data_IF_786308715845
#
_entry.id   IF_786308715845
#
_cell.length_a   1.000
_cell.length_b   1.000
_cell.length_c   1.000
_cell.angle_alpha   90.00
_cell.angle_beta   90.00
_cell.angle_gamma   90.00
#
_symmetry.space_group_name_H-M   'P 1'
#
loop_
_entity.id
_entity.type
_entity.pdbx_description
1 polymer ?
#
# COMPACT_ATOMS: atom_id res chain seq x y z
N UNK A 1 19.40 1.22 5.78
CA UNK A 1 18.52 0.55 6.21
C UNK A 1 17.75 1.77 7.40
N UNK A 2 16.11 1.60 7.98
CA UNK A 2 15.92 2.42 8.80
C UNK A 2 15.98 1.80 10.31
N UNK A 3 16.81 1.14 10.76
CA UNK A 3 17.07 0.12 11.75
C UNK A 3 15.48 -1.04 12.06
N UNK A 4 15.21 -1.36 11.32
CA UNK A 4 13.73 -1.93 11.27
C UNK A 4 14.01 -3.37 11.13
N UNK A 5 13.72 -4.36 12.07
CA UNK A 5 13.64 -5.72 11.27
C UNK A 5 12.59 -6.37 10.32
N UNK A 6 11.98 -7.43 9.88
CA UNK A 6 11.62 -7.68 9.12
C UNK A 6 9.95 -7.74 10.01
N UNK A 7 9.94 -7.94 11.20
CA UNK A 7 9.34 -8.08 12.51
C UNK A 7 8.00 -6.60 12.42
N UNK A 8 9.11 -5.21 12.24
CA UNK A 8 8.61 -3.89 12.48
C UNK A 8 7.67 -3.54 11.07
N UNK A 9 6.74 -3.10 11.61
CA UNK A 9 5.83 -2.14 10.59
C UNK A 9 6.86 -1.34 9.90
N UNK A 10 5.95 -0.70 8.74
CA UNK A 10 6.46 0.54 8.28
C UNK A 10 5.54 1.27 7.85
N UNK A 11 5.65 2.14 7.23
CA UNK A 11 4.56 3.45 6.52
C UNK A 11 4.67 3.21 4.84
N UNK A 12 3.35 3.41 4.58
CA UNK A 12 3.38 2.73 3.22
C UNK A 12 4.27 3.53 2.08
N UNK A 13 4.12 4.96 2.95
CA UNK A 13 5.55 5.99 1.80
C UNK A 13 7.13 4.90 1.57
N UNK A 14 7.42 3.76 2.86
CA UNK A 14 8.51 3.27 2.42
C UNK A 14 8.06 2.57 1.36
N UNK A 15 7.53 1.96 0.96
CA UNK A 15 6.77 0.73 -0.08
C UNK A 15 6.98 1.94 -1.34
N UNK A 16 6.40 2.92 -1.42
CA UNK A 16 6.63 3.79 -2.76
C UNK A 16 7.82 4.32 -3.19
N UNK A 17 8.58 4.80 -2.07
CA UNK A 17 9.98 5.35 -2.23
C UNK A 17 11.42 3.97 -2.11
N UNK A 18 10.82 3.15 -1.96
CA UNK A 18 11.75 1.56 -2.40
C UNK A 18 11.44 0.98 -3.64
N UNK A 19 10.01 0.97 -4.29
CA UNK A 19 9.62 0.77 -5.72
C UNK A 19 10.23 2.06 -6.77
N UNK A 20 9.68 3.51 -6.12
CA UNK A 20 10.50 4.47 -7.42
C UNK A 20 12.19 4.51 -7.06
N UNK A 21 12.65 3.83 -6.02
CA UNK A 21 14.05 3.91 -6.50
C UNK A 21 15.15 2.50 -7.27
N UNK A 22 14.06 1.83 -8.23
CA UNK A 22 14.00 0.06 -8.05
C UNK A 22 14.73 -0.55 -7.73
N UNK A 23 14.14 -0.82 -6.39
CA UNK A 23 14.80 -1.56 -5.77
C UNK A 23 14.12 -3.19 -5.53
N UNK A 24 12.96 -2.84 -6.05
CA UNK A 24 12.36 -4.22 -6.03
C UNK A 24 10.78 -4.24 -7.55
N UNK A 25 10.03 -5.07 -7.41
CA UNK A 25 9.49 -6.03 -6.40
C UNK A 25 10.80 -6.90 -7.22
N UNK A 26 11.18 -8.30 -6.40
CA UNK A 26 11.58 -9.49 -6.81
C UNK A 26 11.24 -10.88 -6.97
N UNK A 27 11.18 -12.24 -7.06
CA UNK A 27 9.93 -13.13 -7.30
C UNK A 27 10.48 -13.69 -5.61
N UNK A 28 9.02 -14.05 -5.22
CA UNK A 28 8.77 -14.99 -3.82
C UNK A 28 9.60 -16.10 -3.77
N UNK A 29 9.98 -16.66 -4.93
CA UNK A 29 10.81 -18.14 -5.06
C UNK A 29 12.20 -17.66 -5.11
N UNK A 30 12.76 -16.37 -5.35
CA UNK A 30 14.26 -15.90 -5.03
C UNK A 30 14.34 -15.23 -3.52
N UNK A 31 13.41 -14.74 -3.16
CA UNK A 31 13.62 -14.15 -1.58
C UNK A 31 12.24 -14.29 -0.78
N UNK A 32 12.15 -15.61 -0.26
CA UNK A 32 10.75 -16.18 0.08
C UNK A 32 11.18 -15.08 1.61
N UNK A 33 9.51 -14.92 1.68
CA UNK A 33 9.15 -14.08 2.71
C UNK A 33 9.32 -14.87 3.97
N UNK A 34 9.64 -14.12 5.23
CA UNK A 34 9.58 -15.23 6.41
C UNK A 34 10.71 -15.79 7.14
N UNK A 35 12.19 -16.19 6.08
CA UNK A 35 13.29 -16.64 6.25
C UNK A 35 14.23 -15.82 7.21
N UNK A 36 13.78 -14.50 7.55
CA UNK A 36 14.77 -13.71 8.28
C UNK A 36 15.30 -13.05 7.60
N UNK A 37 15.99 -13.15 6.34
CA UNK A 37 17.26 -12.97 5.14
C UNK A 37 16.46 -11.87 4.18
N UNK A 38 16.95 -11.51 3.37
CA UNK A 38 16.86 -10.43 2.24
C UNK A 38 18.60 -10.27 1.48
N UNK A 39 18.35 -10.75 0.32
CA UNK A 39 19.37 -11.17 -0.53
C UNK A 39 19.42 -9.74 -1.31
N UNK A 40 20.29 -9.12 -0.69
CA UNK A 40 20.70 -7.87 -1.32
C UNK A 40 21.08 -7.99 -3.21
N UNK A 41 21.73 -9.28 -3.24
CA UNK A 41 22.12 -9.16 -4.54
C UNK A 41 21.40 -9.20 -5.96
N UNK A 42 20.05 -9.63 -5.12
CA UNK A 42 19.08 -9.69 -6.07
C UNK A 42 18.51 -8.49 -7.09
N UNK A 43 18.22 -8.11 -8.50
CA UNK A 43 17.62 -7.24 -8.96
C UNK A 43 15.83 -6.98 -9.17
N UNK A 44 15.56 -5.81 -9.09
CA UNK A 44 14.17 -5.64 -9.26
C UNK A 44 13.88 -6.20 -10.65
N UNK A 45 12.34 -7.20 -10.93
CA UNK A 45 12.18 -7.99 -11.80
C UNK A 45 11.34 -6.73 -12.78
N UNK A 46 10.60 -5.83 -12.44
CA UNK A 46 9.99 -4.49 -12.93
C UNK A 46 10.35 -3.07 -12.55
N UNK A 47 10.72 -2.14 -13.04
CA UNK A 47 10.42 -1.04 -12.95
C UNK A 47 9.27 -0.15 -12.53
N UNK A 48 8.66 0.77 -11.25
CA UNK A 48 7.75 1.04 -11.25
C UNK A 48 8.09 2.54 -11.24
N UNK A 49 7.53 2.68 -12.07
CA UNK A 49 7.80 4.57 -13.06
C UNK A 49 6.69 5.52 -12.18
N UNK A 50 5.84 4.78 -12.16
CA UNK A 50 4.53 5.95 -11.77
C UNK A 50 3.35 5.11 -11.01
N UNK A 51 3.24 6.31 -9.60
CA UNK A 51 2.24 5.90 -8.55
C UNK A 51 1.59 6.99 -8.70
N UNK A 52 0.08 7.06 -8.58
CA UNK A 52 -0.83 8.04 -8.43
C UNK A 52 -1.51 7.61 -6.57
N UNK A 53 -1.63 8.73 -5.76
CA UNK A 53 -2.19 8.83 -4.54
C UNK A 53 -3.30 9.43 -5.02
N UNK A 54 -4.68 8.76 -4.42
CA UNK A 54 -6.13 8.71 -4.35
C UNK A 54 -6.51 9.72 -3.50
N UNK A 55 -7.07 10.53 -3.45
CA UNK A 55 -7.51 11.51 -2.24
C UNK A 55 -8.54 10.90 -1.47
N UNK A 56 -8.49 11.03 -0.06
CA UNK A 56 -9.29 10.32 1.12
C UNK A 56 -10.47 10.02 0.95
N UNK A 57 -11.29 8.51 1.03
CA UNK A 57 -12.41 8.60 0.68
C UNK A 57 -13.26 8.71 -1.17
N UNK A 58 -12.45 9.33 -2.03
CA UNK A 58 -12.94 8.62 -2.70
C UNK A 58 -12.97 7.33 -3.87
N UNK A 59 -14.30 7.25 -3.43
CA UNK A 59 -14.66 5.48 -3.70
C UNK A 59 -14.84 5.67 -4.95
N UNK A 60 -15.23 6.89 -5.67
CA UNK A 60 -15.42 6.21 -7.16
C UNK A 60 -13.92 6.40 -7.93
N UNK A 61 -13.14 6.88 -7.47
CA UNK A 61 -11.85 6.64 -7.76
C UNK A 61 -10.98 5.85 -7.73
N UNK A 62 -11.56 5.14 -6.24
CA UNK A 62 -10.93 4.13 -5.87
C UNK A 62 -11.39 2.93 -6.73
N UNK A 63 -12.76 2.89 -7.08
CA UNK A 63 -13.10 1.31 -7.97
C UNK A 63 -12.19 1.64 -9.34
N UNK A 64 -12.79 3.08 -10.05
CA UNK A 64 -12.02 2.86 -11.27
C UNK A 64 -10.80 2.61 -11.03
N UNK A 65 -9.91 3.12 -10.33
CA UNK A 65 -8.45 2.42 -9.94
C UNK A 65 -8.48 1.08 -10.10
N UNK A 66 -8.91 0.18 -9.08
CA UNK A 66 -8.99 -1.00 -9.12
C UNK A 66 -9.27 -1.81 -10.41
N UNK A 67 -10.43 -0.84 -11.25
CA UNK A 67 -11.07 -1.70 -12.48
C UNK A 67 -9.79 -1.49 -13.66
N UNK A 68 -8.81 -0.29 -13.72
CA UNK A 68 -7.93 0.09 -14.41
C UNK A 68 -6.60 -0.80 -14.22
N UNK A 69 -6.15 -0.78 -12.80
CA UNK A 69 -5.33 -1.10 -12.35
C UNK A 69 -4.49 -2.21 -11.74
N UNK A 70 -6.07 -2.82 -11.07
CA UNK A 70 -6.18 -4.23 -10.55
C UNK A 70 -6.48 -3.97 -9.35
N UNK A 71 -5.21 -3.10 -8.36
CA UNK A 71 -5.74 -3.07 -6.97
C UNK A 71 -5.18 -1.36 -6.51
N UNK A 72 -5.92 -1.12 -5.55
CA UNK A 72 -5.10 -0.06 -4.63
C UNK A 72 -4.78 -0.16 -3.40
N UNK A 73 -3.06 0.17 -2.68
CA UNK A 73 -3.31 -0.27 -1.29
C UNK A 73 -3.57 0.68 -0.50
N UNK A 74 -4.49 0.53 0.87
CA UNK A 74 -5.58 1.36 1.22
C UNK A 74 -4.80 1.10 2.80
N UNK A 75 -4.86 2.21 3.93
CA UNK A 75 -4.64 1.92 5.27
C UNK A 75 -5.38 1.85 5.74
N UNK A 76 -5.82 0.78 6.85
CA UNK A 76 -6.81 0.28 7.55
C UNK A 76 -6.20 0.43 9.05
N UNK A 77 -7.26 0.35 10.66
CA UNK A 77 -7.20 0.38 11.16
C UNK A 77 -7.31 -1.52 11.94
N UNK A 78 -6.40 -2.32 12.26
CA UNK A 78 -6.90 -3.23 12.28
C UNK A 78 -6.52 -3.67 13.42
N UNK A 79 -7.60 -4.32 13.84
CA UNK A 79 -8.00 -4.36 15.68
C UNK A 79 -7.45 -5.91 16.28
N UNK A 80 -7.23 -6.90 14.85
CA UNK A 80 -6.67 -8.65 15.06
C UNK A 80 -5.33 -8.36 15.30
N UNK A 81 -4.73 -9.43 15.85
CA UNK A 81 -3.43 -9.32 16.63
C UNK A 81 -2.52 -10.90 15.33
N UNK A 82 -3.54 -11.35 14.50
CA UNK A 82 -3.02 -12.58 13.87
C UNK A 82 -4.17 -13.10 13.11
N UNK A 83 -3.99 -14.21 12.27
CA UNK A 83 -5.26 -14.40 11.29
C UNK A 83 -6.14 -15.55 12.12
N UNK A 84 -5.44 -15.63 13.34
CA UNK A 84 -6.91 -16.64 14.38
C UNK A 84 -7.19 -15.80 15.08
N UNK A 85 -6.52 -14.37 15.25
CA UNK A 85 -7.03 -13.75 16.80
C UNK A 85 -9.02 -13.11 16.34
N UNK A 86 -9.48 -12.60 17.83
CA UNK A 86 -11.26 -12.16 17.36
C UNK A 86 -10.82 -11.33 18.01
N UNK A 87 -11.62 -10.54 17.37
CA UNK A 87 -12.58 -9.12 17.42
C UNK A 87 -13.68 -8.52 16.85
N UNK A 88 -14.14 -7.89 18.38
CA UNK A 88 -15.71 -7.58 17.43
C UNK A 88 -15.72 -6.62 16.68
N UNK A 89 -15.07 -6.04 15.60
CA UNK A 89 -14.91 -5.97 14.05
C UNK A 89 -14.96 -6.90 12.81
N UNK A 90 -14.36 -7.94 13.52
CA UNK A 90 -14.31 -8.67 12.64
C UNK A 90 -15.37 -10.05 12.81
N UNK A 91 -16.56 -10.38 11.77
CA UNK A 91 -17.83 -11.36 11.48
C UNK A 91 -16.47 -12.36 11.06
N UNK A 92 -16.23 -13.48 11.49
CA UNK A 92 -15.38 -14.45 11.00
C UNK A 92 -16.29 -15.44 10.09
N UNK A 93 -17.19 -15.51 10.13
CA UNK A 93 -18.25 -16.36 8.92
C UNK A 93 -18.56 -15.65 7.65
N UNK A 94 -18.30 -14.42 7.87
CA UNK A 94 -18.49 -13.94 6.56
C UNK A 94 -17.32 -12.87 6.36
N UNK A 95 -15.99 -13.34 6.91
CA UNK A 95 -14.86 -12.29 6.63
C UNK A 95 -14.87 -11.04 6.24
N UNK A 96 -15.52 -10.32 7.33
CA UNK A 96 -16.15 -8.91 7.09
C UNK A 96 -15.78 -8.34 8.44
N UNK A 97 -15.19 -6.87 7.91
CA UNK A 97 -14.50 -6.38 8.86
C UNK A 97 -14.99 -4.95 9.07
N UNK A 98 -15.21 -4.09 9.63
CA UNK A 98 -15.67 -2.53 10.12
C UNK A 98 -15.38 -1.99 11.31
N UNK A 99 -14.39 -0.79 11.49
CA UNK A 99 -14.12 -0.45 12.58
C UNK A 99 -14.64 1.30 12.08
N UNK A 100 -15.17 1.45 13.23
CA UNK A 100 -15.73 2.50 13.71
C UNK A 100 -14.98 3.31 15.08
N UNK A 101 -13.99 4.22 14.83
CA UNK A 101 -13.44 5.00 16.01
C UNK A 101 -12.28 5.71 15.69
N UNK A 102 -11.95 6.40 16.59
CA UNK A 102 -10.69 7.53 16.27
C UNK A 102 -9.36 7.21 16.33
N UNK A 103 -9.14 5.27 16.50
CA UNK A 103 -7.74 5.00 16.34
C UNK A 103 -7.09 5.24 15.08
N UNK A 104 -5.81 5.29 14.64
CA UNK A 104 -4.73 5.75 13.49
C UNK A 104 -4.55 4.21 12.61
N UNK A 105 -4.78 4.42 11.13
CA UNK A 105 -4.03 3.08 10.76
C UNK A 105 -3.03 2.98 11.26
N UNK A 106 -3.08 1.23 11.13
CA UNK A 106 -1.70 0.34 11.53
C UNK A 106 -1.43 -0.83 10.77
N UNK A 107 -2.00 -0.85 9.78
CA UNK A 107 -1.90 -2.22 8.75
C UNK A 107 -2.56 -1.38 7.43
N UNK A 108 -1.78 -2.16 6.17
CA UNK A 108 -2.21 -1.65 4.87
C UNK A 108 -2.36 -3.16 4.47
N UNK A 109 -3.54 -3.30 3.27
CA UNK A 109 -3.98 -4.24 2.81
C UNK A 109 -4.43 -3.35 1.24
N UNK A 110 -4.75 -4.34 0.04
CA UNK A 110 -4.98 -4.16 -0.76
C UNK A 110 -6.71 -4.25 -1.71
N UNK A 111 -7.79 -3.21 -1.99
CA UNK A 111 -8.09 -3.25 -2.48
C UNK A 111 -8.18 -3.75 -3.98
N UNK A 112 -8.82 -4.84 -3.93
CA UNK A 112 -8.58 -5.84 -5.38
C UNK A 112 -10.17 -5.69 -6.02
N UNK A 113 -11.24 -5.36 -5.44
CA UNK A 113 -13.10 -4.97 -5.96
C UNK A 113 -13.61 -4.31 -5.17
N UNK A 114 -14.93 -4.64 -5.18
CA UNK A 114 -15.50 -3.68 -4.23
C UNK A 114 -17.36 -4.98 -4.25
N UNK A 115 -18.19 -4.72 -3.48
CA UNK A 115 -19.77 -5.18 -3.85
C UNK A 115 -20.63 -3.82 -3.41
N UNK A 116 -21.42 -2.95 -3.78
CA UNK A 116 -22.07 -2.14 -3.77
C UNK A 116 -23.44 -2.88 -2.80
N UNK A 117 -23.79 -3.99 -3.32
CA UNK A 117 -24.67 -4.55 -2.71
C UNK A 117 -24.61 -5.87 -1.50
N UNK A 118 -23.48 -5.93 -0.75
CA UNK A 118 -22.88 -6.51 -0.03
C UNK A 118 -23.16 -5.88 1.66
N UNK A 119 -24.04 -7.14 1.97
CA UNK A 119 -25.38 -7.14 3.10
C UNK A 119 -24.67 -5.97 4.30
N UNK A 120 -25.14 -5.35 4.86
CA UNK A 120 -24.51 -4.54 6.25
C UNK A 120 -24.69 -5.15 7.28
N UNK A 121 -25.96 -6.32 6.98
CA UNK A 121 -26.16 -7.59 8.25
C UNK A 121 -24.79 -8.94 7.96
N UNK A 122 -23.88 -8.21 7.15
CA UNK A 122 -22.59 -9.33 7.54
C UNK A 122 -21.60 -8.72 8.29
N UNK A 123 -21.32 -7.65 9.07
CA UNK A 123 -20.11 -6.84 9.55
C UNK A 123 -21.10 -7.27 11.04
N UNK A 124 -20.04 -7.43 11.83
CA UNK A 124 -20.47 -7.27 13.16
C UNK A 124 -21.46 -6.39 14.45
N UNK A 125 -21.32 -5.15 13.70
CA UNK A 125 -21.92 -3.95 14.17
C UNK A 125 -23.07 -3.32 13.30
N UNK A 126 -23.65 -2.74 13.88
CA UNK A 126 -24.98 -2.27 12.95
C UNK A 126 -24.61 -0.72 12.07
N UNK A 127 -24.99 -0.91 10.92
CA UNK A 127 -24.17 -0.11 9.85
C UNK A 127 -25.29 0.47 9.35
N UNK A 128 -25.46 1.87 8.58
CA UNK A 128 -26.33 2.52 7.92
C UNK A 128 -27.03 2.22 7.05
N UNK A 129 -25.69 1.58 6.02
CA UNK A 129 -25.92 0.61 4.82
C UNK A 129 -25.27 -0.52 4.10
N UNK A 130 -25.15 -0.57 2.79
CA UNK A 130 -24.77 -1.94 2.24
C UNK A 130 -23.66 -1.16 2.03
N UNK A 131 -22.61 -2.31 1.32
CA UNK A 131 -21.47 -1.98 -0.11
C UNK A 131 -20.46 -2.37 1.20
N UNK A 132 -19.05 -3.02 0.16
CA UNK A 132 -18.00 -2.92 1.33
C UNK A 132 -16.90 -3.59 0.19
N UNK A 133 -15.53 -2.74 0.41
CA UNK A 133 -14.24 -3.72 -0.67
C UNK A 133 -14.09 -4.69 -0.23
N UNK A 134 -13.56 -5.47 -1.24
CA UNK A 134 -13.12 -6.82 -1.61
C UNK A 134 -11.65 -6.38 -1.00
N UNK A 135 -10.76 -6.46 0.46
CA UNK A 135 -9.07 -6.65 -0.09
C UNK A 135 -8.80 -8.12 0.15
N UNK A 136 -7.56 -7.90 -0.16
CA UNK A 136 -6.25 -9.14 -0.10
C UNK A 136 -5.25 -8.47 1.29
N UNK A 137 -5.62 -9.05 2.27
CA UNK A 137 -4.65 -9.13 3.58
C UNK A 137 -2.78 -9.54 3.09
N UNK A 138 -2.01 -9.75 3.38
CA UNK A 138 -0.89 -10.22 3.67
C UNK A 138 -0.71 -11.36 4.56
N UNK A 139 -1.60 -11.90 5.17
CA UNK A 139 -1.72 -13.30 6.26
C UNK A 139 -1.40 -14.76 5.86
N UNK A 140 -1.73 -14.69 4.39
CA UNK A 140 -1.97 -16.04 3.71
C UNK A 140 -3.21 -16.48 3.50
N UNK A 141 -3.62 -17.61 3.05
CA UNK A 141 -4.93 -18.41 2.10
C UNK A 141 -5.67 -18.66 3.80
N UNK A 142 -5.32 -18.74 4.73
CA UNK A 142 -5.66 -19.17 5.94
C UNK A 142 -6.45 -18.19 6.36
N UNK A 143 -6.23 -16.64 6.18
CA UNK A 143 -6.78 -15.52 6.36
C UNK A 143 -7.92 -15.43 5.60
N UNK A 144 -9.42 -15.09 6.47
CA UNK A 144 -10.44 -14.83 5.45
C UNK A 144 -11.04 -15.86 4.28
N UNK A 145 -10.99 -15.67 3.42
CA UNK A 145 -11.44 -16.26 1.88
C UNK A 145 -10.13 -16.45 1.03
N UNK A 146 -9.24 -17.24 1.34
CA UNK A 146 -8.41 -16.97 0.87
C UNK A 146 -7.56 -16.12 0.72
N UNK A 147 -7.26 -15.93 1.68
CA UNK A 147 -6.40 -14.37 1.93
C UNK A 147 -7.30 -12.82 1.74
N UNK A 148 -8.73 -13.31 1.52
CA UNK A 148 -9.79 -11.81 1.21
C UNK A 148 -10.42 -11.95 2.03
N UNK A 149 -10.60 -10.54 2.15
CA UNK A 149 -12.25 -10.50 3.42
C UNK A 149 -12.64 -9.09 2.89
N UNK A 150 -14.24 -8.56 3.12
CA UNK A 150 -14.52 -7.49 2.98
C UNK A 150 -14.55 -6.72 4.18
N UNK A 151 -14.09 -5.42 3.48
CA UNK A 151 -14.38 -4.48 4.22
C UNK A 151 -15.22 -2.95 4.24
N UNK A 152 -16.45 -2.77 4.91
CA UNK A 152 -17.26 -2.01 4.79
C UNK A 152 -17.10 -0.80 4.48
N UNK A 153 -17.76 -0.10 3.57
CA UNK A 153 -17.61 1.84 3.17
C UNK A 153 -17.73 2.58 4.18
N UNK A 154 -18.48 2.13 5.49
CA UNK A 154 -18.91 2.65 6.46
C UNK A 154 -17.73 2.20 7.79
N UNK A 155 -16.22 1.79 7.46
CA UNK A 155 -15.08 1.60 8.23
C UNK A 155 -14.28 3.27 8.10
N UNK A 156 -13.96 3.75 9.20
CA UNK A 156 -13.45 4.86 9.30
C UNK A 156 -12.02 4.95 8.59
N UNK A 157 -11.10 4.58 8.21
CA UNK A 157 -9.72 4.35 7.61
C UNK A 157 -9.79 3.70 6.31
N UNK A 158 -10.31 3.04 5.89
CA UNK A 158 -10.88 2.21 4.60
C UNK A 158 -10.59 3.24 3.37
N UNK A 159 -9.58 3.83 2.91
CA UNK A 159 -9.96 4.54 1.34
C UNK A 159 -9.58 5.82 2.17
N UNK A 160 -8.65 5.63 3.27
CA UNK A 160 -7.67 7.30 3.49
C UNK A 160 -7.09 7.39 2.87
N UNK A 161 -5.75 6.62 2.88
CA UNK A 161 -4.36 6.32 2.69
C UNK A 161 -4.10 5.30 1.26
N UNK A 162 -4.81 5.96 -0.05
CA UNK A 162 -4.56 4.81 -1.28
C UNK A 162 -3.21 5.80 -2.29
N UNK A 163 -3.03 4.38 -2.62
CA UNK A 163 -2.05 4.18 -3.67
C UNK A 163 -2.06 3.65 -4.69
N UNK A 164 -1.64 3.88 -5.66
CA UNK A 164 -2.28 2.78 -7.13
C UNK A 164 -0.79 2.81 -8.10
N UNK A 165 0.01 1.71 -8.82
CA UNK A 165 0.99 1.54 -9.06
C UNK A 165 0.47 1.46 -10.42
N UNK A 166 0.22 2.47 -11.40
CA UNK A 166 0.16 2.74 -12.82
C UNK A 166 1.21 2.31 -13.64
N UNK A 167 2.28 3.00 -13.48
CA UNK A 167 3.43 2.72 -13.96
C UNK A 167 4.06 1.73 -14.20
N UNK A 168 3.77 0.46 -14.34
CA UNK A 168 5.13 -0.37 -13.79
C UNK A 168 5.79 -1.28 -15.58
N UNK A 169 6.95 -1.42 -15.43
CA UNK A 169 7.90 -1.15 -16.80
C UNK A 169 8.42 -2.33 -16.58
N UNK A 170 9.24 -2.38 -17.85
CA UNK A 170 10.34 -3.68 -17.59
C UNK A 170 11.62 -3.24 -17.30
N UNK A 171 12.59 -3.96 -16.62
CA UNK A 171 13.86 -3.07 -16.32
C UNK A 171 15.01 -2.83 -17.58
N UNK A 172 14.49 -2.71 -18.77
CA UNK A 172 15.55 -2.28 -19.96
C UNK A 172 14.84 -0.81 -20.35
N UNK A 173 13.93 -0.18 -19.72
CA UNK A 173 13.54 1.22 -20.27
C UNK A 173 14.55 2.00 -20.12
N UNK A 174 15.60 2.63 -19.31
CA UNK A 174 16.07 3.45 -18.98
C UNK A 174 17.36 2.93 -18.07
N UNK A 175 18.71 3.53 -18.19
CA UNK A 175 19.65 2.75 -17.84
C UNK A 175 20.25 3.09 -16.68
N UNK A 176 19.75 4.30 -15.88
CA UNK A 176 19.88 5.24 -14.84
C UNK A 176 18.77 5.63 -14.29
N UNK A 177 18.92 5.12 -13.18
CA UNK A 177 18.05 6.52 -11.85
C UNK A 177 18.91 6.89 -10.72
N UNK A 178 18.28 8.29 -10.54
CA UNK A 178 19.11 9.14 -9.46
C UNK A 178 18.14 9.67 -8.69
N UNK A 179 17.88 8.79 -7.81
CA UNK A 179 16.70 9.20 -6.68
C UNK A 179 17.24 9.51 -5.22
N UNK A 180 17.02 10.52 -4.29
CA UNK A 180 17.49 10.60 -3.37
C UNK A 180 16.51 10.64 -1.87
N UNK A 181 15.08 10.30 -2.55
CA UNK A 181 13.87 9.60 -1.44
C UNK A 181 13.96 8.24 -1.23
N UNK A 182 14.91 7.85 -0.41
CA UNK A 182 15.22 6.39 0.18
C UNK A 182 14.40 6.12 0.99
N UNK A 183 13.70 6.73 1.98
CA UNK A 183 12.81 6.52 3.24
C UNK A 183 11.56 6.83 2.73
N UNK A 184 11.02 7.17 1.90
CA UNK A 184 9.82 7.83 1.56
C UNK A 184 9.46 9.57 2.48
N UNK A 185 8.39 9.46 2.96
CA UNK A 185 8.11 11.17 4.19
C UNK A 185 8.81 10.79 5.60
N UNK A 186 9.96 11.42 5.49
CA UNK A 186 10.16 11.52 7.28
C UNK A 186 9.98 12.70 7.69
N UNK A 187 9.70 13.69 7.53
CA UNK A 187 9.50 15.18 8.02
C UNK A 187 9.38 16.09 7.14
N UNK A 188 9.15 17.56 7.45
CA UNK A 188 8.99 18.68 6.81
C UNK A 188 9.68 20.10 7.10
N UNK A 189 10.47 20.59 6.27
CA UNK A 189 11.27 21.64 6.97
C UNK A 189 10.65 22.90 6.18
N UNK A 190 10.92 24.20 6.58
CA UNK A 190 10.73 25.55 6.61
C UNK A 190 11.45 26.13 6.92
N UNK A 191 11.06 27.36 6.12
CA UNK A 191 11.58 28.86 7.06
C UNK A 191 10.32 29.99 7.51
N UNK A 192 9.33 29.31 7.51
CA UNK A 192 8.54 30.65 8.02
C UNK A 192 8.23 31.29 6.91
N UNK A 193 8.12 31.09 5.48
CA UNK A 193 8.09 32.23 4.28
C UNK A 193 7.03 31.53 3.33
N UNK A 194 6.22 32.34 2.55
CA UNK A 194 5.35 31.71 1.48
C UNK A 194 5.93 31.02 0.48
N UNK A 195 7.44 31.35 0.03
CA UNK A 195 8.13 30.52 -0.99
C UNK A 195 9.64 30.14 -0.12
N UNK A 196 9.81 28.34 -0.55
CA UNK A 196 11.44 28.10 -0.30
C UNK A 196 11.22 27.60 -1.72
N UNK A 197 12.51 26.98 -2.01
CA UNK A 197 13.09 26.41 -3.20
C UNK A 197 14.39 25.32 -2.27
N UNK A 198 13.74 24.33 -2.63
CA UNK A 198 14.56 23.22 -2.65
C UNK A 198 15.29 22.29 -3.75
N UNK A 199 16.67 21.78 -3.80
CA UNK A 199 17.06 21.02 -4.89
C UNK A 199 17.51 19.96 -4.71
N UNK A 200 17.48 18.90 -5.45
CA UNK A 200 18.68 17.85 -5.31
C UNK A 200 19.62 18.04 -6.88
N UNK A 201 21.03 17.35 -6.06
CA UNK A 201 21.98 17.51 -6.93
C UNK A 201 22.28 16.23 -7.26
N UNK A 202 22.20 15.86 -8.35
CA UNK A 202 23.50 14.17 -9.31
C UNK A 202 24.43 14.70 -9.68
N UNK A 203 25.34 13.99 -9.61
CA UNK A 203 26.20 13.89 -10.79
C UNK A 203 25.86 12.54 -11.75
N UNK A 204 25.88 12.63 -13.00
CA UNK A 204 25.55 11.49 -14.29
C UNK A 204 26.91 10.84 -14.54
N UNK A 205 26.78 9.60 -14.05
CA UNK A 205 28.00 8.70 -14.15
C UNK A 205 28.64 8.38 -15.63
N UNK A 206 28.30 8.98 -17.04
CA UNK A 206 28.78 8.99 -17.54
C UNK A 206 27.60 10.31 -18.58
N UNK A 207 27.76 10.31 -20.09
CA UNK A 207 27.35 11.46 -21.06
C UNK A 207 26.10 10.63 -21.17
N UNK A 208 25.19 11.07 -20.65
CA UNK A 208 23.77 10.91 -20.31
C UNK A 208 22.67 11.69 -20.78
N UNK A 209 21.56 11.20 -21.37
CA UNK A 209 20.15 12.19 -21.79
C UNK A 209 19.22 12.38 -20.49
N UNK A 210 18.54 12.98 -20.08
CA UNK A 210 18.13 13.31 -18.94
C UNK A 210 16.83 13.05 -19.61
N UNK A 211 15.74 11.97 -19.98
CA UNK A 211 14.61 11.63 -20.39
C UNK A 211 13.08 11.54 -19.69
N UNK A 212 13.69 11.50 -18.76
CA UNK A 212 12.08 11.57 -17.17
C UNK A 212 12.87 12.50 -16.20
N UNK A 213 11.90 13.32 -15.45
CA UNK A 213 12.13 13.87 -14.14
C UNK A 213 10.56 13.90 -13.10
#
# INVERSE_FOLDING_TARGET
GFNLTQKDGGEYTMGMAYLAAWKGPVFEVDDPYGDGETDESLTAVKHVQEMQVIDGKDYEKIKEAVFKYGGVQTSIYNALKSSQARSSYYNRATSSYCYIGTEKPNHDVVIVGWDDSYSKDNFSMDLEGDGAFICQNSWGSEFGEDGFFYISYYDTNVGTHNVVYTGIENTDNYDHIYQSDLCGWVGQLGYNKETIYGANVYTAGSNENLVAA
#
